data_IF_216871495445
#
_entry.id   IF_216871495445
#
_cell.length_a   1.000
_cell.length_b   1.000
_cell.length_c   1.000
_cell.angle_alpha   90.00
_cell.angle_beta   90.00
_cell.angle_gamma   90.00
#
_symmetry.space_group_name_H-M   'P 1'
#
loop_
_entity.id
_entity.type
_entity.pdbx_description
1 polymer ?
#
# COMPACT_ATOMS: atom_id res chain seq x y z
N UNK A 1 -18.07 -9.75 23.36
CA UNK A 1 -17.03 -9.71 22.70
C UNK A 1 -17.20 -8.14 22.06
N UNK A 2 -16.56 -7.30 22.26
CA UNK A 2 -17.04 -6.14 21.93
C UNK A 2 -16.19 -5.98 20.51
N UNK A 3 -17.42 -5.62 19.21
CA UNK A 3 -17.48 -5.51 17.86
C UNK A 3 -15.92 -4.81 17.32
N UNK A 4 -14.99 -5.10 18.07
CA UNK A 4 -14.05 -3.85 17.80
C UNK A 4 -13.63 -3.56 16.35
N UNK A 5 -13.86 -4.33 15.43
CA UNK A 5 -13.85 -3.81 14.05
C UNK A 5 -14.15 -2.91 13.02
N UNK A 6 -15.96 -2.41 14.03
CA UNK A 6 -16.47 -1.45 13.72
C UNK A 6 -16.84 -0.14 14.31
N UNK A 7 -15.74 -0.30 15.67
CA UNK A 7 -15.38 0.67 16.27
C UNK A 7 -14.35 1.73 15.74
N UNK A 8 -14.75 3.36 15.75
CA UNK A 8 -13.81 4.14 15.37
C UNK A 8 -12.27 4.08 15.71
N UNK A 9 -11.40 4.23 14.66
CA UNK A 9 -10.03 4.30 15.22
C UNK A 9 -9.34 5.58 14.86
N UNK A 10 -8.50 6.19 15.54
CA UNK A 10 -7.64 7.69 15.95
C UNK A 10 -6.37 7.31 15.70
N UNK A 11 -5.46 7.66 14.97
CA UNK A 11 -4.10 7.28 14.90
C UNK A 11 -3.41 9.00 13.97
N UNK A 12 -2.73 9.78 15.18
CA UNK A 12 -2.35 11.22 14.48
C UNK A 12 -3.79 12.00 13.85
N UNK A 13 -3.70 12.36 12.44
CA UNK A 13 -4.68 13.13 12.29
C UNK A 13 -6.24 12.36 11.36
N UNK A 14 -5.27 10.78 11.25
CA UNK A 14 -6.26 10.06 10.67
C UNK A 14 -7.33 9.61 11.86
N UNK A 15 -8.94 9.78 11.23
CA UNK A 15 -9.79 9.26 11.88
C UNK A 15 -10.64 8.69 11.08
N UNK A 16 -10.94 7.20 11.28
CA UNK A 16 -11.50 6.39 10.69
C UNK A 16 -12.68 6.40 11.25
N UNK A 17 -14.06 5.82 10.65
CA UNK A 17 -15.59 5.61 11.21
C UNK A 17 -15.52 4.06 11.59
N UNK A 18 -14.40 3.24 10.99
CA UNK A 18 -14.24 1.49 11.33
C UNK A 18 -12.97 1.02 10.86
N UNK A 19 -12.39 0.12 11.35
CA UNK A 19 -10.93 -0.72 11.45
C UNK A 19 -10.78 -0.88 9.82
N UNK A 20 -11.60 -0.95 8.59
CA UNK A 20 -11.95 -1.98 7.53
C UNK A 20 -11.10 -1.25 6.75
N UNK A 21 -10.21 -1.55 5.94
CA UNK A 21 -9.49 -0.99 5.01
C UNK A 21 -9.22 -1.33 3.44
N UNK A 22 -9.73 -0.85 2.62
CA UNK A 22 -9.92 -1.35 0.98
C UNK A 22 -8.19 -1.27 0.86
N UNK A 23 -7.43 -2.89 0.38
CA UNK A 23 -5.60 -2.37 0.02
C UNK A 23 -5.95 -2.20 -1.20
N UNK A 24 -4.68 -1.64 -1.53
CA UNK A 24 -4.65 -1.13 -3.06
C UNK A 24 -4.56 -1.94 -3.96
N UNK A 25 -4.96 -1.82 -5.22
CA UNK A 25 -5.02 -3.01 -6.08
C UNK A 25 -5.21 -2.22 -7.81
N UNK A 26 -3.93 -2.56 -8.11
CA UNK A 26 -4.06 -2.05 -9.44
C UNK A 26 -5.22 -2.65 -10.40
N UNK A 27 -5.97 -1.05 -11.23
CA UNK A 27 -6.66 -1.37 -11.98
C UNK A 27 -6.78 -1.79 -13.43
N UNK A 28 -5.44 -1.14 -13.68
CA UNK A 28 -5.01 -0.96 -15.25
C UNK A 28 -5.99 -0.76 -16.38
N UNK A 29 -6.48 0.77 -15.79
CA UNK A 29 -7.69 1.44 -16.15
C UNK A 29 -7.70 2.42 -17.06
N UNK A 30 -6.09 3.25 -16.44
CA UNK A 30 -5.91 4.36 -17.14
C UNK A 30 -5.51 4.38 -18.98
N UNK A 31 -6.72 4.14 -19.80
CA UNK A 31 -6.48 3.74 -21.27
C UNK A 31 -5.64 4.90 -21.97
N UNK A 32 -5.94 6.26 -21.80
CA UNK A 32 -5.15 7.00 -21.91
C UNK A 32 -3.82 7.64 -22.10
N UNK A 33 -3.13 6.21 -20.79
CA UNK A 33 -1.83 6.07 -20.24
C UNK A 33 -1.14 7.53 -20.22
N UNK A 34 -1.89 8.79 -19.69
CA UNK A 34 -1.26 9.59 -18.87
C UNK A 34 -1.42 9.93 -17.47
N UNK A 35 -1.65 8.78 -16.85
CA UNK A 35 -1.26 8.22 -15.25
C UNK A 35 -2.51 8.94 -14.30
N UNK A 36 -3.60 9.69 -15.09
CA UNK A 36 -4.49 10.56 -14.88
C UNK A 36 -5.85 9.67 -14.41
N UNK A 37 -6.47 9.49 -13.52
CA UNK A 37 -7.75 9.19 -12.70
C UNK A 37 -8.61 9.14 -13.61
N UNK A 38 -9.56 8.40 -13.83
CA UNK A 38 -10.77 8.56 -14.86
C UNK A 38 -11.87 8.10 -14.15
N UNK A 39 -13.14 7.99 -14.98
CA UNK A 39 -14.77 7.93 -14.28
C UNK A 39 -14.76 6.05 -13.41
N UNK A 40 -13.80 5.54 -14.53
CA UNK A 40 -13.37 4.27 -13.83
C UNK A 40 -12.93 4.01 -12.37
N UNK A 41 -12.10 4.49 -11.99
CA UNK A 41 -11.54 5.24 -10.60
C UNK A 41 -12.67 5.99 -9.92
N UNK A 42 -13.45 7.08 -10.39
CA UNK A 42 -14.37 7.37 -9.42
C UNK A 42 -15.63 6.36 -9.40
N UNK A 43 -15.92 5.49 -10.05
CA UNK A 43 -16.53 4.02 -9.96
C UNK A 43 -16.33 3.11 -8.53
N UNK A 44 -15.04 2.69 -9.07
CA UNK A 44 -14.52 1.99 -8.36
C UNK A 44 -14.08 2.54 -6.74
N UNK A 45 -13.71 3.57 -6.55
CA UNK A 45 -13.21 3.61 -5.41
C UNK A 45 -14.74 4.64 -4.72
N UNK A 46 -15.75 5.53 -5.28
CA UNK A 46 -16.48 5.64 -4.33
C UNK A 46 -16.97 4.64 -3.75
N UNK A 47 -17.61 3.48 -4.83
CA UNK A 47 -18.42 2.61 -4.38
C UNK A 47 -18.21 1.84 -3.21
N UNK A 48 -16.87 2.03 -2.85
CA UNK A 48 -16.38 1.32 -1.68
C UNK A 48 -16.45 2.20 -0.29
N UNK A 49 -16.37 3.59 -0.51
CA UNK A 49 -16.84 4.39 0.08
C UNK A 49 -18.64 4.52 0.68
N UNK A 50 -19.51 4.12 -0.25
CA UNK A 50 -20.83 4.57 -0.15
C UNK A 50 -20.91 3.10 0.53
N UNK A 51 -20.00 1.71 0.88
CA UNK A 51 -20.29 0.73 1.12
C UNK A 51 -19.75 0.73 2.36
N UNK A 52 -19.54 1.83 3.11
CA UNK A 52 -19.14 2.10 4.39
C UNK A 52 -17.26 1.60 4.78
N UNK A 53 -16.73 1.57 4.06
CA UNK A 53 -14.93 1.11 4.11
C UNK A 53 -14.63 2.37 5.19
N UNK A 54 -13.58 1.95 6.02
CA UNK A 54 -13.10 3.10 6.59
C UNK A 54 -11.70 4.35 6.17
N UNK A 55 -11.35 2.93 5.40
CA UNK A 55 -9.83 3.62 4.86
C UNK A 55 -10.18 3.27 3.59
N UNK A 56 -9.63 4.16 2.40
CA UNK A 56 -9.20 3.33 0.96
C UNK A 56 -7.92 3.87 0.81
N UNK A 57 -7.00 2.85 0.38
CA UNK A 57 -6.20 3.12 -0.04
C UNK A 57 -6.31 2.56 -1.64
N UNK A 58 -6.09 4.01 -2.33
CA UNK A 58 -5.53 3.93 -3.76
C UNK A 58 -4.73 3.33 -4.13
N UNK A 59 -4.32 2.69 -5.40
CA UNK A 59 -3.89 1.64 -6.00
C UNK A 59 -2.35 2.07 -6.32
N UNK A 60 -1.15 1.63 -6.23
CA UNK A 60 -0.04 1.68 -6.74
C UNK A 60 -0.39 2.99 -7.79
N UNK A 61 0.39 4.24 -7.30
CA UNK A 61 0.50 5.10 -8.15
C UNK A 61 1.86 5.76 -8.43
N UNK A 62 2.70 5.47 -9.47
CA UNK A 62 3.97 5.83 -9.88
C UNK A 62 4.31 7.32 -9.66
N UNK A 63 5.53 7.40 -9.19
CA UNK A 63 6.42 8.88 -9.44
C UNK A 63 7.45 9.08 -10.67
N UNK A 64 6.84 8.07 -11.26
CA UNK A 64 7.59 8.27 -12.76
C UNK A 64 6.97 7.76 -14.32
N UNK A 65 7.24 8.24 -15.44
CA UNK A 65 5.97 7.25 -16.09
C UNK A 65 6.80 6.05 -16.57
N UNK A 66 8.00 5.98 -16.30
CA UNK A 66 8.71 4.52 -17.10
C UNK A 66 8.97 3.85 -15.31
N UNK A 67 8.36 4.26 -14.42
CA UNK A 67 8.05 3.44 -12.84
C UNK A 67 6.63 2.62 -12.87
N UNK A 68 5.79 2.48 -13.93
CA UNK A 68 4.35 2.20 -13.94
C UNK A 68 4.60 0.76 -14.19
N UNK A 69 4.12 -0.44 -13.77
CA UNK A 69 4.04 -1.61 -13.75
C UNK A 69 3.69 -1.77 -15.59
N UNK A 70 2.20 -0.93 -15.75
CA UNK A 70 2.00 -1.12 -17.66
C UNK A 70 1.71 0.45 -17.66
N UNK A 71 1.51 0.85 -18.75
CA UNK A 71 1.42 2.30 -19.35
C UNK A 71 0.01 2.32 -18.82
N UNK A 72 -0.92 1.75 -18.21
CA UNK A 72 -2.71 1.63 -17.74
C UNK A 72 -2.53 2.08 -16.55
N UNK A 73 -1.33 2.05 -15.24
CA UNK A 73 -1.63 2.87 -14.14
C UNK A 73 -1.35 3.83 -14.21
N UNK A 74 -1.95 4.18 -12.95
CA UNK A 74 -2.08 5.75 -12.03
C UNK A 74 -0.71 6.51 -12.21
N UNK A 75 -0.59 7.30 -12.16
CA UNK A 75 0.83 8.04 -12.07
C UNK A 75 0.29 9.66 -11.45
N UNK A 76 1.77 10.60 -10.70
CA UNK A 76 1.85 11.13 -9.87
C UNK A 76 2.90 11.96 -10.13
N UNK A 77 3.38 11.98 -11.18
CA UNK A 77 4.69 12.49 -11.72
C UNK A 77 4.76 14.14 -12.41
N UNK A 78 3.58 14.55 -12.44
CA UNK A 78 3.08 16.36 -13.06
C UNK A 78 2.26 16.58 -12.06
N UNK A 79 2.10 17.83 -11.82
CA UNK A 79 0.87 19.26 -11.02
C UNK A 79 -0.13 18.69 -12.16
N UNK A 80 -0.06 17.84 -13.20
CA UNK A 80 -1.29 18.01 -13.96
C UNK A 80 -2.50 16.71 -13.38
N UNK A 81 -1.60 16.09 -13.15
CA UNK A 81 -2.34 14.44 -11.82
C UNK A 81 -3.02 15.34 -10.79
N UNK A 82 -2.86 16.37 -10.35
CA UNK A 82 -3.48 16.46 -9.07
C UNK A 82 -4.75 17.06 -9.20
N UNK A 83 -5.57 17.76 -10.18
CA UNK A 83 -7.29 17.96 -10.04
C UNK A 83 -7.97 17.04 -10.37
N UNK A 84 -7.45 15.81 -10.52
CA UNK A 84 -8.24 14.76 -11.09
C UNK A 84 -8.35 13.92 -9.66
N UNK A 85 -7.15 13.78 -9.02
CA UNK A 85 -7.01 13.02 -7.62
C UNK A 85 -7.92 14.05 -6.32
N UNK A 86 -7.38 15.06 -6.62
CA UNK A 86 -8.67 15.49 -5.80
C UNK A 86 -9.86 15.61 -5.85
N UNK A 87 -9.97 15.53 -7.41
CA UNK A 87 -11.91 14.66 -7.81
C UNK A 87 -12.19 13.63 -6.92
N UNK A 88 -10.76 12.80 -7.57
CA UNK A 88 -11.41 11.36 -6.44
C UNK A 88 -11.41 11.69 -4.91
N UNK A 89 -10.75 12.22 -4.19
CA UNK A 89 -10.21 12.14 -2.91
C UNK A 89 -11.92 12.83 -2.14
N UNK A 90 -12.22 14.24 -3.22
CA UNK A 90 -13.71 14.67 -2.75
C UNK A 90 -14.69 13.31 -2.66
N UNK A 91 -14.72 13.12 -3.81
CA UNK A 91 -15.90 11.46 -4.11
C UNK A 91 -15.86 11.21 -3.16
N UNK A 92 -14.83 10.81 -2.74
CA UNK A 92 -14.55 9.12 -1.72
C UNK A 92 -14.97 10.07 -0.12
N UNK A 93 -14.63 11.37 0.39
CA UNK A 93 -14.41 12.06 1.49
C UNK A 93 -16.08 12.23 1.58
N UNK A 94 -17.20 12.27 0.47
CA UNK A 94 -18.15 12.93 0.56
C UNK A 94 -19.34 11.84 1.20
N UNK A 95 -18.59 10.73 1.28
CA UNK A 95 -19.16 9.37 1.79
C UNK A 95 -18.84 8.82 3.05
N UNK A 96 -17.86 9.59 4.12
CA UNK A 96 -17.28 9.73 4.99
C UNK A 96 -15.91 8.48 5.15
N UNK A 97 -15.50 7.89 4.11
CA UNK A 97 -14.37 7.03 4.41
C UNK A 97 -13.20 8.27 4.07
N UNK A 98 -12.40 7.95 4.89
CA UNK A 98 -10.88 8.61 4.57
C UNK A 98 -9.85 7.87 3.47
N UNK A 99 -8.98 8.29 2.74
CA UNK A 99 -7.86 8.26 1.77
C UNK A 99 -6.27 8.42 1.92
N UNK A 100 -5.87 7.21 1.50
CA UNK A 100 -4.63 7.02 1.19
C UNK A 100 -4.45 6.81 0.01
N UNK A 101 -2.72 7.23 -0.82
CA UNK A 101 -2.98 6.92 -1.60
C UNK A 101 -0.92 5.86 -1.60
N UNK A 102 -1.33 5.18 -2.25
CA UNK A 102 0.05 3.90 -2.59
C UNK A 102 0.96 4.64 -4.14
N UNK A 103 2.03 5.57 -2.80
CA UNK A 103 2.94 6.07 -3.81
C UNK A 103 4.17 4.78 -4.00
N UNK A 104 4.80 4.86 -5.48
CA UNK A 104 5.54 3.94 -6.19
C UNK A 104 6.20 4.18 -7.32
N UNK A 105 6.69 2.88 -7.21
CA UNK A 105 8.13 2.76 -8.22
C UNK A 105 8.03 0.97 -9.22
N UNK A 106 7.85 0.96 -9.85
CA UNK A 106 7.95 -0.70 -10.40
C UNK A 106 9.39 -0.98 -10.16
N UNK A 107 9.89 -0.21 -10.90
CA UNK A 107 11.75 -0.80 -10.63
C UNK A 107 12.08 -1.67 -11.87
N UNK A 108 12.16 -2.67 -11.88
CA UNK A 108 12.34 -3.89 -12.81
C UNK A 108 11.21 -4.49 -13.09
N UNK A 109 9.99 -3.93 -12.51
CA UNK A 109 8.64 -4.71 -13.04
C UNK A 109 7.98 -4.07 -13.53
N UNK A 110 8.66 -2.68 -14.28
CA UNK A 110 8.34 -2.16 -14.99
C UNK A 110 7.74 -2.93 -16.24
N UNK A 111 6.85 -3.88 -16.93
CA UNK A 111 6.52 -4.00 -17.53
C UNK A 111 6.42 -3.28 -19.09
N UNK A 112 5.92 -2.16 -19.49
CA UNK A 112 5.93 -0.80 -20.84
C UNK A 112 6.92 -0.19 -20.41
N UNK A 113 7.89 0.03 -19.71
CA UNK A 113 9.19 0.94 -19.88
C UNK A 113 10.16 0.55 -21.22
N UNK A 114 10.48 1.54 -21.56
CA UNK A 114 11.51 1.25 -22.72
C UNK A 114 12.71 0.26 -22.12
N UNK A 115 13.60 1.73 -20.48
CA UNK A 115 14.21 0.44 -20.29
C UNK A 115 14.05 0.39 -18.60
N UNK A 116 13.29 -0.65 -18.34
CA UNK A 116 13.43 -0.49 -16.56
C UNK A 116 14.70 -0.75 -15.92
N UNK A 117 14.42 -0.23 -14.68
CA UNK A 117 15.36 0.27 -13.77
C UNK A 117 15.41 -0.53 -12.62
N UNK A 118 16.51 -0.52 -11.71
CA UNK A 118 16.51 -1.36 -10.67
C UNK A 118 18.16 -0.83 -9.99
N UNK A 119 18.00 -1.50 -8.61
CA UNK A 119 19.30 -1.17 -7.98
C UNK A 119 20.55 -2.32 -8.33
N UNK A 120 20.24 -3.06 -8.90
CA UNK A 120 21.22 -4.09 -10.12
C UNK A 120 20.80 -4.91 -11.38
N UNK A 121 21.42 -5.06 -11.97
CA UNK A 121 21.34 -5.64 -12.93
C UNK A 121 20.67 -7.09 -12.68
N UNK A 122 19.50 -7.11 -12.79
CA UNK A 122 19.23 -8.22 -11.90
C UNK A 122 16.96 -8.27 -12.41
N UNK A 123 17.15 -9.21 -13.78
CA UNK A 123 15.76 -9.60 -14.34
C UNK A 123 14.84 -10.60 -13.80
N UNK A 124 13.78 -9.77 -13.54
CA UNK A 124 13.04 -10.74 -12.84
C UNK A 124 12.30 -11.99 -13.96
N UNK A 125 11.79 -13.16 -13.20
CA UNK A 125 11.60 -13.94 -14.12
C UNK A 125 9.95 -14.12 -14.85
N UNK A 126 10.80 -14.33 -15.83
CA UNK A 126 8.63 -14.35 -16.60
C UNK A 126 9.19 -13.34 -18.38
N UNK A 127 9.00 -13.93 -19.32
CA UNK A 127 9.18 -12.80 -20.72
C UNK A 127 8.51 -11.90 -20.93
N UNK A 128 7.82 -11.77 -20.21
CA UNK A 128 7.40 -9.93 -20.04
C UNK A 128 8.30 -8.92 -19.76
N UNK A 129 9.19 -9.36 -18.58
CA UNK A 129 10.22 -8.46 -18.36
C UNK A 129 11.28 -8.53 -19.05
N UNK A 130 11.60 -6.99 -19.24
CA UNK A 130 13.06 -6.59 -19.44
C UNK A 130 14.43 -6.67 -18.50
N UNK A 131 15.34 -6.59 -19.29
CA UNK A 131 16.72 -6.82 -18.15
C UNK A 131 16.78 -5.29 -17.83
N UNK A 132 16.66 -4.85 -16.27
CA UNK A 132 16.71 -3.66 -15.76
C UNK A 132 18.34 -3.23 -16.14
N UNK A 133 17.87 -2.00 -16.36
CA UNK A 133 19.58 -1.28 -16.16
C UNK A 133 19.69 -0.77 -14.31
N UNK A 134 21.23 -1.12 -14.20
CA UNK A 134 21.08 -0.57 -12.90
C UNK A 134 21.24 1.31 -12.74
N UNK A 135 20.59 1.77 -11.59
CA UNK A 135 20.76 2.97 -11.62
C UNK A 135 21.85 3.37 -11.16
N UNK A 136 22.53 4.71 -11.39
CA UNK A 136 24.01 5.58 -11.15
C UNK A 136 23.47 6.15 -9.37
N UNK A 137 24.68 6.66 -8.59
CA UNK A 137 24.19 6.66 -7.14
C UNK A 137 23.46 8.35 -7.35
N UNK A 138 23.66 9.13 -8.11
CA UNK A 138 23.22 10.16 -8.76
C UNK A 138 21.47 9.71 -9.03
N UNK A 139 21.43 9.27 -9.72
CA UNK A 139 20.15 8.67 -10.40
C UNK A 139 19.12 8.03 -9.27
N UNK A 140 19.86 7.34 -8.30
CA UNK A 140 18.94 6.74 -6.76
C UNK A 140 18.74 8.10 -6.04
N UNK A 141 19.71 9.12 -5.94
CA UNK A 141 19.06 10.82 -5.33
C UNK A 141 18.05 11.51 -6.09
N UNK A 142 18.45 11.34 -7.35
CA UNK A 142 17.23 11.88 -8.03
C UNK A 142 15.99 11.26 -7.97
N UNK A 143 15.91 9.92 -7.60
CA UNK A 143 14.44 9.52 -7.88
C UNK A 143 13.96 9.67 -6.13
N UNK A 144 14.64 9.38 -4.86
CA UNK A 144 14.39 10.03 -3.85
C UNK A 144 14.07 11.28 -3.83
N UNK A 145 14.24 12.26 -4.53
CA UNK A 145 13.56 13.90 -5.09
C UNK A 145 12.00 13.37 -5.67
N UNK A 146 11.73 12.44 -6.79
CA UNK A 146 10.44 12.02 -7.35
C UNK A 146 9.27 11.44 -6.16
N UNK A 147 9.76 10.54 -5.43
CA UNK A 147 9.61 10.10 -4.38
C UNK A 147 8.81 11.59 -3.80
N UNK A 148 9.63 12.22 -3.43
CA UNK A 148 9.13 13.62 -2.34
C UNK A 148 8.38 14.39 -3.61
N UNK A 149 8.04 14.63 -4.29
CA UNK A 149 7.14 15.45 -5.31
C UNK A 149 5.87 14.49 -5.54
N UNK A 150 5.91 13.35 -5.86
CA UNK A 150 4.74 12.51 -5.66
C UNK A 150 4.13 12.70 -4.42
N UNK A 151 4.66 12.63 -3.45
CA UNK A 151 4.16 12.81 -2.21
C UNK A 151 3.23 14.08 -1.99
N UNK A 152 4.13 15.42 -1.99
CA UNK A 152 3.85 16.93 -2.23
C UNK A 152 2.18 17.02 -3.06
N UNK A 153 2.28 16.13 -4.42
CA UNK A 153 1.24 16.37 -4.93
C UNK A 153 0.11 15.58 -4.12
N UNK A 154 0.20 14.72 -3.80
CA UNK A 154 -1.18 13.75 -3.14
C UNK A 154 -1.37 14.60 -1.96
N UNK A 155 -0.60 15.13 -1.19
CA UNK A 155 -0.96 16.02 -0.33
C UNK A 155 -1.68 17.05 -0.75
N UNK A 156 -1.67 17.70 -1.95
CA UNK A 156 -2.28 19.11 -2.17
C UNK A 156 -3.34 18.21 -3.42
N UNK A 157 -3.71 17.19 -3.23
CA UNK A 157 -4.91 16.20 -3.57
C UNK A 157 -5.78 16.19 -2.72
N UNK A 158 -5.14 16.26 -0.83
CA UNK A 158 -6.31 16.12 -0.05
C UNK A 158 -6.39 14.82 0.38
N UNK A 159 -5.68 14.23 0.41
CA UNK A 159 -5.45 12.54 0.90
C UNK A 159 -5.13 13.18 2.59
N UNK A 160 -5.47 11.79 3.34
CA UNK A 160 -5.55 11.59 4.80
C UNK A 160 -3.90 11.35 5.10
N UNK A 161 -3.39 10.00 4.46
CA UNK A 161 -2.11 9.53 4.58
C UNK A 161 -1.97 9.50 3.48
N UNK A 162 -0.23 8.64 3.92
CA UNK A 162 0.29 8.29 1.95
C UNK A 162 1.00 6.72 3.11
N UNK A 163 0.99 5.77 1.54
CA UNK A 163 1.41 4.46 2.10
C UNK A 163 2.76 4.25 1.24
N UNK A 164 4.18 4.45 1.07
CA UNK A 164 4.62 4.01 0.52
C UNK A 164 4.86 2.14 0.34
N UNK A 165 4.86 2.19 -0.85
CA UNK A 165 4.97 1.08 -1.28
C UNK A 165 6.41 0.00 -1.34
N UNK A 166 6.45 -0.19 -0.30
CA UNK A 166 8.18 -1.07 0.09
C UNK A 166 7.69 -2.66 -0.28
N UNK A 167 6.88 -3.20 -0.90
CA UNK A 167 6.83 -4.54 -0.63
C UNK A 167 6.42 -5.34 -2.47
N UNK A 168 6.58 -6.70 -2.55
CA UNK A 168 6.17 -7.51 -4.28
C UNK A 168 7.16 -7.03 -4.68
N UNK A 169 8.28 -6.75 -4.17
CA UNK A 169 9.68 -6.87 -5.43
C UNK A 169 9.60 -5.41 -6.16
N UNK A 170 8.84 -4.53 -6.01
CA UNK A 170 9.01 -3.14 -6.66
C UNK A 170 10.11 -2.19 -5.92
N UNK A 171 10.46 -1.02 -5.93
CA UNK A 171 11.36 -0.54 -6.32
C UNK A 171 11.94 -0.37 -5.14
N UNK A 172 11.15 0.81 -4.13
CA UNK A 172 11.95 0.15 -2.54
C UNK A 172 12.49 -1.25 -1.96
N UNK A 173 11.32 -2.05 -2.42
CA UNK A 173 11.67 -3.71 -2.03
C UNK A 173 13.17 -4.12 -1.97
N UNK A 174 13.57 -3.44 -3.54
CA UNK A 174 14.56 -4.32 -4.52
C UNK A 174 15.66 -3.57 -3.95
N UNK A 175 15.63 -2.41 -3.53
CA UNK A 175 16.99 -1.95 -3.01
C UNK A 175 17.75 -2.59 -1.19
N UNK A 176 16.07 -2.99 -0.77
CA UNK A 176 16.33 -3.52 1.07
C UNK A 176 16.47 -5.25 0.45
N UNK A 177 16.52 -5.42 -0.67
CA UNK A 177 16.01 -7.71 -1.06
C UNK A 177 18.30 -7.60 -0.87
N UNK A 178 18.08 -8.23 -0.42
CA UNK A 178 19.73 -9.27 -0.58
C UNK A 178 19.89 -9.81 -2.07
N UNK A 179 18.84 -10.15 -2.54
CA UNK A 179 18.69 -10.77 -3.70
C UNK A 179 18.52 -10.30 -5.34
N UNK A 180 18.39 -8.85 -4.91
CA UNK A 180 18.22 -7.77 -5.78
C UNK A 180 19.37 -6.55 -6.00
N UNK A 181 19.74 -6.29 -4.84
CA UNK A 181 20.72 -4.92 -4.15
C UNK A 181 22.16 -5.76 -4.32
N UNK A 182 22.83 -5.86 -4.94
CA UNK A 182 24.57 -6.37 -5.50
C UNK A 182 24.86 -4.91 -5.93
N UNK A 183 24.94 -3.78 -5.52
CA UNK A 183 25.59 -2.59 -5.18
C UNK A 183 26.57 -2.49 -4.10
N UNK A 184 27.65 -1.64 -4.61
CA UNK A 184 28.86 -2.00 -4.26
C UNK A 184 28.96 -0.46 -3.24
N UNK A 185 28.07 0.50 -3.74
CA UNK A 185 28.31 1.87 -3.38
C UNK A 185 27.40 1.68 -2.00
N UNK A 186 27.51 3.27 -1.27
CA UNK A 186 26.60 3.46 0.06
C UNK A 186 24.84 2.66 -0.19
N UNK A 187 24.44 2.60 -1.05
CA UNK A 187 23.19 1.80 -1.31
C UNK A 187 23.05 0.45 -0.96
N UNK A 188 24.38 -0.19 -1.21
CA UNK A 188 24.59 -2.08 -1.00
C UNK A 188 24.98 -2.06 0.38
N UNK A 189 26.13 -1.38 0.70
CA UNK A 189 26.55 -1.32 1.59
C UNK A 189 25.45 -1.31 3.17
N UNK A 190 24.55 -0.49 2.77
CA UNK A 190 23.23 -0.64 3.66
C UNK A 190 21.96 -0.35 3.23
N UNK A 191 21.78 -1.68 3.15
CA UNK A 191 20.09 -2.08 2.56
C UNK A 191 18.84 -1.40 2.63
N UNK A 192 18.82 -0.80 4.35
CA UNK A 192 17.87 0.21 4.44
C UNK A 192 17.97 1.80 3.48
N UNK A 193 19.05 2.43 3.42
CA UNK A 193 19.47 3.52 2.76
C UNK A 193 18.71 4.56 2.19
N UNK A 194 18.33 3.44 1.09
CA UNK A 194 17.53 3.94 -0.03
C UNK A 194 15.91 4.31 0.55
N UNK A 195 15.42 3.56 1.19
CA UNK A 195 13.97 3.37 1.70
C UNK A 195 14.07 4.60 2.95
N UNK A 196 15.61 4.78 3.82
CA UNK A 196 15.41 5.53 4.66
C UNK A 196 15.38 7.23 4.13
N UNK A 197 16.56 7.00 3.20
CA UNK A 197 16.43 8.82 2.40
C UNK A 197 14.77 9.11 1.51
N UNK A 198 14.61 7.94 1.16
CA UNK A 198 12.77 8.00 0.57
C UNK A 198 11.72 8.54 1.61
N UNK A 199 11.85 8.06 2.56
CA UNK A 199 10.60 8.47 4.14
C UNK A 199 11.17 9.65 4.51
N UNK A 200 12.99 10.05 4.91
CA UNK A 200 12.98 11.50 5.55
C UNK A 200 12.88 12.59 3.97
N UNK A 201 13.03 11.92 2.77
CA UNK A 201 12.54 13.29 2.05
C UNK A 201 10.75 13.51 2.13
N UNK A 202 9.69 12.34 1.59
CA UNK A 202 8.58 12.52 2.14
C UNK A 202 8.31 13.01 3.04
N UNK A 203 8.28 12.64 3.92
CA UNK A 203 8.54 13.19 5.72
C UNK A 203 8.41 14.87 5.77
N UNK A 204 9.32 15.80 5.05
CA UNK A 204 9.34 17.26 4.74
C UNK A 204 8.02 17.48 3.59
N UNK A 205 7.40 16.65 2.45
CA UNK A 205 6.37 17.31 2.14
C UNK A 205 5.03 17.13 3.00
N UNK A 206 4.98 16.15 3.96
CA UNK A 206 3.81 16.02 4.45
C UNK A 206 3.55 16.75 5.73
N UNK A 207 2.29 17.03 6.14
CA UNK A 207 1.59 17.40 7.22
C UNK A 207 2.25 16.99 8.51
N UNK A 208 3.08 17.40 9.59
CA UNK A 208 3.57 16.35 10.61
C UNK A 208 2.87 15.89 11.74
N UNK A 209 1.67 15.92 11.73
CA UNK A 209 0.30 14.93 11.58
C UNK A 209 -0.19 13.90 10.91
N UNK A 210 0.02 13.89 9.71
CA UNK A 210 -0.62 12.86 8.83
C UNK A 210 0.51 12.08 9.04
N UNK A 211 -0.20 10.50 8.67
CA UNK A 211 0.28 9.67 9.16
C UNK A 211 1.07 8.99 7.80
N UNK A 212 2.40 8.52 7.68
CA UNK A 212 2.92 7.67 6.71
C UNK A 212 3.07 6.06 7.22
N UNK A 213 2.72 5.61 6.12
CA UNK A 213 2.02 4.05 6.35
C UNK A 213 3.60 3.58 5.07
N UNK A 214 3.51 2.43 5.29
CA UNK A 214 4.51 1.78 4.48
C UNK A 214 4.39 0.14 4.68
N UNK A 215 4.16 -0.19 2.57
CA UNK A 215 3.59 -1.65 2.61
C UNK A 215 4.97 -2.25 2.62
N UNK A 216 4.99 -3.34 3.27
CA UNK A 216 6.02 -3.99 3.35
C UNK A 216 5.94 -5.69 2.82
N UNK A 217 6.85 -6.46 2.43
CA UNK A 217 7.23 -7.94 2.27
C UNK A 217 7.70 -8.29 3.49
N UNK A 218 7.02 -9.19 4.58
CA UNK A 218 8.14 -9.42 5.78
C UNK A 218 8.81 -10.92 5.45
N UNK A 219 8.40 -11.48 4.23
CA UNK A 219 9.45 -12.49 3.69
C UNK A 219 9.42 -12.56 2.21
N UNK A 220 10.83 -13.11 1.81
CA UNK A 220 10.49 -13.24 0.26
C UNK A 220 10.25 -14.00 -0.26
N UNK A 221 10.00 -15.52 0.42
CA UNK A 221 9.68 -16.86 -0.16
C UNK A 221 10.57 -17.34 -1.11
N UNK A 222 11.93 -16.96 -0.95
CA UNK A 222 12.60 -17.36 -2.44
C UNK A 222 14.23 -17.61 -1.27
N UNK A 223 14.44 -18.55 -2.20
CA UNK A 223 16.01 -19.10 -1.74
C UNK A 223 16.91 -17.73 -1.75
N UNK A 224 18.11 -17.45 -0.88
CA UNK A 224 18.92 -16.15 -0.81
C UNK A 224 17.95 -15.29 -0.53
N UNK A 225 16.79 -15.04 -0.42
CA UNK A 225 16.32 -14.12 0.30
C UNK A 225 15.79 -13.81 1.67
N UNK A 226 15.25 -12.76 1.71
CA UNK A 226 15.61 -11.98 3.44
C UNK A 226 14.18 -13.40 3.98
N UNK A 227 14.14 -13.56 5.57
CA UNK A 227 13.47 -13.87 6.52
C UNK A 227 13.09 -12.79 7.35
N UNK A 228 12.02 -12.44 8.36
CA UNK A 228 10.92 -11.89 9.14
C UNK A 228 12.27 -10.98 9.68
N UNK A 229 13.29 -11.91 9.97
CA UNK A 229 14.30 -10.91 11.24
C UNK A 229 14.79 -9.61 10.79
N UNK A 230 15.45 -10.35 9.55
CA UNK A 230 16.06 -9.57 8.34
C UNK A 230 14.72 -7.87 8.04
N UNK A 231 13.19 -8.45 8.04
CA UNK A 231 12.47 -7.26 7.57
C UNK A 231 12.62 -6.17 9.16
N UNK A 232 12.19 -7.28 10.19
CA UNK A 232 12.57 -6.40 11.33
C UNK A 232 13.29 -5.47 11.29
N UNK A 233 14.55 -6.05 11.74
CA UNK A 233 16.05 -5.46 11.93
C UNK A 233 15.78 -3.86 10.47
N UNK A 234 15.72 -3.58 9.20
CA UNK A 234 15.51 -2.58 8.40
C UNK A 234 13.89 -2.18 8.99
N UNK A 235 12.80 -2.97 9.16
CA UNK A 235 11.84 -1.41 9.42
C UNK A 235 12.15 -0.71 10.41
N UNK A 236 13.24 -1.46 11.26
CA UNK A 236 13.41 -0.14 12.69
C UNK A 236 13.81 1.16 12.03
N UNK A 237 15.12 1.11 11.01
CA UNK A 237 15.44 1.90 10.70
C UNK A 237 14.83 2.77 9.66
N UNK A 238 13.47 2.33 9.17
CA UNK A 238 12.35 2.58 8.57
C UNK A 238 11.38 3.49 9.54
N UNK A 239 11.13 2.95 10.56
CA UNK A 239 10.20 3.51 11.75
C UNK A 239 10.98 4.79 12.22
N UNK A 240 12.18 5.04 12.32
CA UNK A 240 13.37 5.93 13.06
C UNK A 240 13.59 7.01 12.24
N UNK A 241 13.14 6.43 10.76
CA UNK A 241 12.82 7.31 9.47
C UNK A 241 12.04 8.25 9.69
N UNK A 242 11.28 7.72 9.88
CA UNK A 242 9.83 8.47 10.30
C UNK A 242 8.20 7.48 9.58
N UNK A 243 8.13 6.58 9.78
CA UNK A 243 7.22 5.54 9.30
C UNK A 243 6.30 5.08 10.60
N UNK A 244 4.99 6.03 10.87
CA UNK A 244 4.22 5.88 11.71
C UNK A 244 2.97 4.49 11.69
N UNK A 245 3.21 3.72 11.10
CA UNK A 245 2.23 2.41 10.25
C UNK A 245 2.96 1.61 9.35
N UNK A 246 3.01 0.36 9.47
CA UNK A 246 3.18 -0.88 8.85
C UNK A 246 2.02 -1.75 8.21
N UNK A 247 2.23 -1.70 6.75
CA UNK A 247 1.28 -2.97 6.46
C UNK A 247 2.19 -4.08 5.82
N UNK A 248 1.58 -4.94 6.26
CA UNK A 248 1.84 -6.42 6.25
C UNK A 248 2.01 -7.00 5.43
N UNK A 249 2.59 -7.20 4.35
CA UNK A 249 2.52 -8.51 3.28
C UNK A 249 3.59 -9.40 3.14
N UNK A 250 3.48 -10.16 2.30
CA UNK A 250 4.51 -11.18 1.47
C UNK A 250 4.96 -11.46 0.65
N UNK A 251 6.49 -11.65 0.14
CA UNK A 251 6.68 -12.09 -1.25
C UNK A 251 6.70 -11.30 -2.50
N UNK A 252 6.74 -11.59 -3.65
CA UNK A 252 6.49 -10.44 -4.98
C UNK A 252 8.10 -10.75 -5.36
N UNK A 253 9.12 -11.30 -4.66
CA UNK A 253 10.29 -11.79 -5.07
C UNK A 253 10.90 -12.52 -6.44
N UNK A 254 10.24 -14.10 -5.63
CA UNK A 254 11.03 -15.12 -6.32
C UNK A 254 10.72 -15.21 -7.52
N UNK A 255 11.01 -16.14 -8.26
CA UNK A 255 10.81 -16.73 -9.16
C UNK A 255 9.41 -17.90 -8.98
N UNK A 256 8.31 -17.76 -9.77
CA UNK A 256 7.34 -18.46 -9.57
C UNK A 256 7.86 -19.92 -9.61
N UNK A 257 7.07 -21.04 -8.16
CA UNK A 257 7.27 -21.76 -8.01
C UNK A 257 8.61 -22.37 -6.77
N UNK A 258 9.49 -21.60 -6.00
CA UNK A 258 10.49 -21.97 -5.22
C UNK A 258 9.57 -21.88 -4.02
N UNK A 259 9.21 -21.28 -3.52
CA UNK A 259 8.41 -21.50 -2.22
C UNK A 259 6.90 -20.43 -2.27
N UNK A 260 5.97 -20.93 -2.15
CA UNK A 260 4.34 -20.34 -2.59
C UNK A 260 4.21 -19.65 -0.93
N UNK A 261 3.75 -18.27 -0.93
CA UNK A 261 2.98 -18.17 0.25
C UNK A 261 1.92 -18.90 0.31
N UNK A 262 1.21 -18.94 1.72
CA UNK A 262 0.31 -19.83 1.83
C UNK A 262 -1.51 -19.38 1.47
N UNK A 263 -1.91 -20.12 0.77
CA UNK A 263 -3.54 -20.14 0.33
C UNK A 263 -4.53 -20.26 1.37
N UNK A 264 -4.37 -19.47 2.37
CA UNK A 264 -5.45 -20.02 3.40
C UNK A 264 -6.31 -18.64 4.37
N UNK A 265 -7.00 -18.32 4.79
CA UNK A 265 -7.56 -17.21 5.45
C UNK A 265 -6.34 -17.03 6.83
N UNK A 266 -5.88 -15.26 6.95
CA UNK A 266 -4.86 -15.04 7.57
C UNK A 266 -3.49 -15.45 7.51
N UNK A 267 -3.23 -16.21 6.50
CA UNK A 267 -1.63 -16.73 6.02
C UNK A 267 -0.49 -15.27 6.37
N UNK A 268 -0.92 -14.32 6.56
CA UNK A 268 0.09 -13.12 6.62
C UNK A 268 0.10 -12.79 8.21
N UNK A 269 -1.14 -13.00 8.97
CA UNK A 269 -1.01 -12.34 10.12
C UNK A 269 -0.24 -13.23 11.60
N UNK A 270 0.83 -13.68 11.34
CA UNK A 270 1.61 -14.30 12.40
C UNK A 270 3.10 -13.07 11.60
N UNK A 271 3.25 -12.60 10.84
CA UNK A 271 3.68 -11.48 10.58
C UNK A 271 3.43 -9.92 10.74
N UNK A 272 2.46 -9.85 10.73
CA UNK A 272 1.67 -8.87 11.22
C UNK A 272 1.72 -8.73 12.70
N UNK A 273 1.51 -9.55 13.76
CA UNK A 273 1.60 -9.70 15.30
C UNK A 273 3.06 -9.49 15.53
N UNK A 274 4.10 -10.08 14.56
CA UNK A 274 5.76 -10.17 14.92
C UNK A 274 5.98 -8.52 14.69
N UNK A 275 5.40 -7.45 13.82
CA UNK A 275 5.74 -6.53 13.42
C UNK A 275 5.19 -5.19 15.07
N UNK A 276 3.75 -5.71 14.97
CA UNK A 276 3.12 -5.46 16.39
C UNK A 276 3.82 -5.25 17.32
N UNK A 277 4.53 -6.27 17.75
CA UNK A 277 4.69 -6.64 19.61
C UNK A 277 6.69 -6.12 18.90
N UNK A 278 7.25 -6.04 18.02
CA UNK A 278 8.81 -5.80 18.43
C UNK A 278 9.02 -4.37 17.76
N UNK A 279 8.53 -3.89 17.45
CA UNK A 279 8.52 -2.14 17.07
C UNK A 279 7.62 -1.42 17.70
N UNK A 280 6.23 -2.10 18.34
CA UNK A 280 5.42 -1.51 19.26
C UNK A 280 4.78 0.06 18.31
N UNK A 281 4.47 -0.28 17.14
CA UNK A 281 3.30 0.61 15.98
C UNK A 281 2.35 0.25 15.72
N UNK A 282 1.19 0.99 15.41
CA UNK A 282 0.19 0.15 14.65
C UNK A 282 0.23 -0.21 12.92
N UNK A 283 -0.47 -1.62 13.33
CA UNK A 283 -0.22 -2.72 12.10
C UNK A 283 -1.40 -2.52 11.41
N UNK A 284 -2.03 -2.34 9.72
CA UNK A 284 -2.37 -3.18 9.08
C UNK A 284 -2.46 -4.48 8.43
N UNK A 285 -3.08 -5.22 9.00
CA UNK A 285 -2.99 -6.87 8.53
C UNK A 285 -3.84 -6.39 7.02
N UNK A 286 -3.31 -7.94 6.23
CA UNK A 286 -3.93 -8.28 4.92
C UNK A 286 -3.73 -9.42 4.77
N UNK A 287 -4.42 -9.91 4.01
CA UNK A 287 -4.23 -12.01 3.48
C UNK A 287 -5.32 -12.48 3.73
N UNK A 288 -6.39 -12.71 2.58
CA UNK A 288 -7.66 -13.21 2.84
C UNK A 288 -8.38 -13.16 3.97
N UNK A 289 -8.29 -12.11 4.49
CA UNK A 289 -9.15 -11.79 5.68
C UNK A 289 -10.78 -10.95 5.58
N UNK A 290 -11.13 -11.86 4.09
CA UNK A 290 -12.68 -11.26 3.64
C UNK A 290 -14.09 -12.03 4.59
N UNK A 291 -13.64 -13.28 5.57
CA UNK A 291 -14.14 -13.63 6.54
C UNK A 291 -14.58 -12.53 7.76
N UNK A 292 -15.83 -12.10 7.82
CA UNK A 292 -16.21 -10.84 9.15
C UNK A 292 -15.93 -11.39 10.25
N UNK A 293 -16.49 -12.72 10.69
CA UNK A 293 -16.03 -13.43 11.51
C UNK A 293 -13.97 -13.18 12.28
N UNK A 294 -13.42 -14.00 11.41
CA UNK A 294 -11.65 -13.97 11.03
C UNK A 294 -11.37 -12.23 11.21
N UNK A 295 -11.81 -11.22 10.46
CA UNK A 295 -11.63 -10.04 10.54
C UNK A 295 -11.57 -9.09 11.32
N UNK A 296 -12.78 -9.52 12.28
CA UNK A 296 -12.96 -9.01 13.57
C UNK A 296 -12.26 -9.80 15.09
N UNK A 297 -12.01 -11.04 14.54
CA UNK A 297 -11.17 -11.71 15.69
C UNK A 297 -9.76 -11.12 15.50
N UNK A 298 -9.09 -10.97 14.39
CA UNK A 298 -7.90 -10.29 14.23
C UNK A 298 -7.67 -9.26 14.58
N UNK A 299 -8.39 -8.24 15.04
CA UNK A 299 -8.90 -7.14 15.86
C UNK A 299 -9.00 -7.20 17.26
N UNK A 300 -9.96 -8.09 17.45
CA UNK A 300 -10.35 -8.70 19.26
C UNK A 300 -9.06 -9.31 20.18
N UNK A 301 -8.13 -9.75 18.76
CA UNK A 301 -6.96 -10.63 19.65
C UNK A 301 -5.66 -9.81 19.62
N UNK A 302 -5.93 -8.25 19.15
CA UNK A 302 -5.17 -7.55 18.91
C UNK A 302 -3.58 -8.32 17.78
N UNK A 303 -3.71 -8.93 16.77
CA UNK A 303 -3.12 -9.01 15.91
C UNK A 303 -2.91 -8.40 14.94
N UNK A 304 -3.42 -6.99 15.20
CA UNK A 304 -3.26 -6.23 13.73
C UNK A 304 -4.48 -4.75 14.82
N UNK A 305 -3.68 -3.64 14.45
CA UNK A 305 -4.77 -2.33 14.51
C UNK A 305 -5.43 -1.93 13.73
N UNK A 306 -5.76 -2.51 12.29
CA UNK A 306 -6.28 -2.57 11.18
C UNK A 306 -6.59 -3.67 10.49
N UNK A 307 -7.10 -4.08 9.43
CA UNK A 307 -8.12 -4.58 8.72
C UNK A 307 -7.70 -4.63 7.43
N UNK A 308 -6.95 -5.15 6.28
CA UNK A 308 -7.50 -5.05 4.83
C UNK A 308 -7.95 -5.84 3.92
N UNK A 309 -8.77 -5.58 3.68
CA UNK A 309 -9.37 -6.40 2.47
C UNK A 309 -9.33 -6.06 1.05
N UNK A 310 -8.98 -6.97 0.07
CA UNK A 310 -8.20 -6.79 -1.11
C UNK A 310 -9.35 -7.60 -2.39
N UNK A 311 -9.22 -8.49 -2.35
CA UNK A 311 -10.35 -9.48 -3.68
C UNK A 311 -11.52 -10.14 -3.22
N UNK A 312 -11.86 -9.65 -1.98
CA UNK A 312 -13.34 -9.60 -0.66
C UNK A 312 -13.76 -7.98 -1.85
N UNK A 313 -13.39 -7.50 -1.62
CA UNK A 313 -13.85 -5.51 -1.83
C UNK A 313 -13.87 -5.37 -3.76
N UNK A 314 -13.21 -6.43 -4.19
CA UNK A 314 -13.33 -6.52 -6.13
C UNK A 314 -14.52 -7.20 -6.06
N UNK A 315 -14.90 -8.11 -5.25
CA UNK A 315 -16.29 -8.97 -5.30
C UNK A 315 -17.82 -8.19 -5.25
N UNK A 316 -17.19 -7.32 -4.13
CA UNK A 316 -18.32 -7.14 -3.27
C UNK A 316 -17.73 -5.54 -2.74
N UNK A 317 -18.23 -4.39 -3.68
CA UNK A 317 -18.02 -3.11 -3.23
C UNK A 317 -18.89 -2.56 -1.99
N UNK A 318 -19.81 -3.53 -1.47
CA UNK A 318 -20.26 -3.43 -0.05
C UNK A 318 -19.83 -4.09 1.28
N UNK A 319 -19.04 -4.37 1.24
CA UNK A 319 -18.31 -5.28 1.84
C UNK A 319 -18.40 -5.40 3.43
N UNK A 320 -17.99 -3.93 3.43
CA UNK A 320 -17.87 -3.60 4.87
C UNK A 320 -19.10 -3.38 5.69
N UNK A 321 -20.18 -2.92 4.95
CA UNK A 321 -21.74 -3.02 5.46
C UNK A 321 -22.00 -4.57 5.38
N UNK A 322 -21.89 -5.38 4.75
CA UNK A 322 -22.36 -6.40 4.54
C UNK A 322 -21.84 -7.32 5.78
N UNK A 323 -20.33 -7.02 6.06
CA UNK A 323 -19.66 -7.65 7.14
C UNK A 323 -20.43 -6.83 8.47
N UNK A 324 -20.42 -6.10 8.61
CA UNK A 324 -21.17 -5.05 10.13
C UNK A 324 -22.22 -5.87 9.84
N UNK A 325 -23.50 -5.72 9.32
CA UNK A 325 -24.45 -6.63 9.77
C UNK A 325 -24.55 -8.39 9.74
N UNK A 326 -23.92 -9.28 9.28
CA UNK A 326 -23.26 -10.29 9.51
C UNK A 326 -22.97 -10.51 10.91
N UNK A 327 -21.94 -9.36 11.80
CA UNK A 327 -21.73 -9.28 12.85
C UNK A 327 -22.45 -8.76 13.51
N UNK A 328 -23.87 -8.22 13.32
CA UNK A 328 -24.85 -8.04 14.02
C UNK A 328 -25.35 -6.63 14.25
N UNK A 329 -24.24 -5.45 13.79
CA UNK A 329 -23.85 -4.27 13.90
C UNK A 329 -25.32 -3.57 13.00
N UNK A 330 -25.67 -2.82 14.51
CA UNK A 330 -26.54 -1.61 13.86
C UNK A 330 -26.87 -0.77 12.38
N UNK A 331 -27.97 -0.94 11.47
CA UNK A 331 -28.37 -0.33 10.76
C UNK A 331 -27.43 1.38 10.57
N UNK A 332 -27.47 2.03 12.00
CA UNK A 332 -27.19 3.42 12.13
C UNK A 332 -25.64 3.19 12.34
N UNK A 333 -25.19 2.16 12.82
CA UNK A 333 -24.09 1.76 13.42
C UNK A 333 -22.97 2.05 12.15
N UNK A 334 -23.26 0.39 11.29
CA UNK A 334 -22.87 -0.17 9.76
C UNK A 334 -22.95 1.25 8.67
N UNK A 335 -22.96 2.95 8.59
CA UNK A 335 -22.68 3.46 7.75
C UNK A 335 -23.20 3.11 6.62
N UNK A 336 -24.47 2.76 6.69
CA UNK A 336 -25.38 2.30 5.69
C UNK A 336 -25.34 3.73 4.90
N UNK A 337 -25.68 4.17 3.94
CA UNK A 337 -26.00 5.38 2.87
C UNK A 337 -27.34 5.49 3.23
N UNK A 338 -28.02 6.66 3.38
CA UNK A 338 -29.52 6.80 3.56
C UNK A 338 -30.39 5.91 2.33
N UNK A 339 -29.57 6.26 1.54
CA UNK A 339 -30.58 5.99 0.04
C UNK A 339 -31.00 5.01 -0.32
N UNK A 340 -29.90 3.84 0.77
CA UNK A 340 -30.28 2.43 0.78
C UNK A 340 -30.66 1.58 2.02
N UNK A 341 -31.02 2.30 3.09
CA UNK A 341 -31.41 2.28 4.11
C UNK A 341 -32.77 1.22 4.16
N UNK A 342 -33.73 1.69 3.07
CA UNK A 342 -34.74 0.47 3.02
C UNK A 342 -34.68 -1.03 2.54
N UNK A 343 -33.53 -1.11 2.05
CA UNK A 343 -32.67 -2.36 1.25
C UNK A 343 -32.24 -3.45 2.54
N UNK A 344 -31.72 -2.81 3.96
CA UNK A 344 -31.65 -3.49 4.54
C UNK A 344 -32.29 -3.45 5.86
#
# INVERSE_FOLDING_TARGET
MTEQLFLPYQFKSLQLNNRVVMAPMCQYSVTAKDGIPNDWHQVHYVSRAVGGTGLIVIEMTDVDPDGRITDNDLGIWSDEHVPAFTKLVDGIHAYGSKVAIQIAHAGRKAEDAPQPVAPSVVTFPGEKYKEPRALSTEEVEAMVQKFADGVRRAVQAGVDAIELHGAHGYLIHQFHSPLMNHREDVYGQDLSRFGVEVIRAVKKEMPADMPLILRISAVEYADGGYDIEHTIHISRAYQDAGVDMFHISSGGEGPSGQRKPGNYPGYQLPFARRFREELNVPVIAVGMLEDAALAQAVIGNGDADLVAVGRGMLRDPYWANHAALELGISKDQAAIAEQYSRGY
#
